data_IF_092203939616
#
_entry.id   IF_092203939616
#
_cell.length_a   1.000
_cell.length_b   1.000
_cell.length_c   1.000
_cell.angle_alpha   90.00
_cell.angle_beta   90.00
_cell.angle_gamma   90.00
#
_symmetry.space_group_name_H-M   'P 1'
#
loop_
_entity.id
_entity.type
_entity.pdbx_description
1 polymer ?
#
# COMPACT_ATOMS: atom_id res chain seq x y z
N UNK A 1 13.72 -4.02 -23.37
CA UNK A 1 12.53 -2.87 -23.49
C UNK A 1 12.97 -1.98 -24.77
N UNK A 2 12.45 -1.61 -25.50
CA UNK A 2 12.61 -0.57 -26.81
C UNK A 2 11.97 0.77 -26.75
N UNK A 3 11.50 1.25 -25.58
CA UNK A 3 10.55 2.36 -25.35
C UNK A 3 11.17 3.18 -24.05
N UNK A 4 11.57 4.11 -24.07
CA UNK A 4 11.91 5.05 -23.14
C UNK A 4 10.65 5.32 -21.92
N UNK A 5 10.57 4.86 -20.68
CA UNK A 5 9.62 4.96 -19.58
C UNK A 5 9.42 6.61 -19.21
N UNK A 6 8.74 7.05 -19.20
CA UNK A 6 7.90 8.33 -19.01
C UNK A 6 8.03 8.55 -18.23
N UNK A 7 6.76 7.83 -17.26
CA UNK A 7 6.01 7.74 -15.80
C UNK A 7 5.82 5.95 -15.37
N UNK A 8 6.24 6.53 -13.84
CA UNK A 8 6.28 5.03 -12.91
C UNK A 8 4.98 4.74 -11.77
N UNK A 9 4.05 4.24 -12.08
CA UNK A 9 2.79 4.08 -10.78
C UNK A 9 3.24 3.49 -9.80
N UNK A 10 2.69 3.29 -8.89
CA UNK A 10 3.62 2.36 -7.32
C UNK A 10 1.99 2.27 -7.05
N UNK A 11 2.53 1.15 -6.60
CA UNK A 11 1.34 0.51 -5.25
C UNK A 11 1.77 1.36 -3.75
N UNK A 12 1.33 1.50 -2.73
CA UNK A 12 1.34 1.77 -1.49
C UNK A 12 1.89 0.96 -0.61
N UNK A 13 0.93 0.10 -0.39
CA UNK A 13 0.60 -0.57 0.89
C UNK A 13 2.09 -1.77 0.98
N UNK A 14 3.05 -2.25 1.03
CA UNK A 14 3.93 -3.18 1.18
C UNK A 14 5.07 -2.73 0.03
N UNK A 15 4.85 -2.19 -0.58
CA UNK A 15 5.33 -1.07 -1.66
C UNK A 15 5.95 -0.21 -0.99
N UNK A 16 5.87 0.84 -0.92
CA UNK A 16 6.48 1.94 -0.59
C UNK A 16 6.76 1.89 0.91
N UNK A 17 6.36 1.30 1.91
CA UNK A 17 6.18 1.40 3.09
C UNK A 17 5.97 -0.07 3.37
N UNK A 18 5.98 -0.72 4.85
CA UNK A 18 5.73 -1.84 5.62
C UNK A 18 4.56 -1.52 6.24
N UNK A 19 2.89 -2.39 5.21
CA UNK A 19 1.88 -1.91 6.17
C UNK A 19 1.26 -2.69 7.17
N UNK A 20 2.15 -3.62 7.50
CA UNK A 20 2.49 -4.18 9.08
C UNK A 20 2.50 -3.22 10.39
N UNK A 21 3.50 -1.65 10.01
CA UNK A 21 3.96 -0.79 10.99
C UNK A 21 2.46 -0.04 10.60
N UNK A 22 1.48 0.32 9.72
CA UNK A 22 0.22 0.63 10.14
C UNK A 22 -0.25 0.31 10.98
N UNK A 23 -0.64 -1.45 10.71
CA UNK A 23 -1.85 -1.93 11.82
C UNK A 23 -1.04 -1.28 12.50
N UNK A 24 0.40 -2.47 13.35
CA UNK A 24 0.60 -2.11 14.81
C UNK A 24 -0.07 -0.49 15.17
N UNK A 25 0.35 0.29 14.58
CA UNK A 25 -0.06 1.91 14.94
C UNK A 25 -1.40 2.09 15.20
N UNK A 26 -2.45 1.07 13.98
CA UNK A 26 -3.47 0.77 14.49
C UNK A 26 -3.86 0.38 15.95
N UNK A 27 -3.51 -0.42 15.92
CA UNK A 27 -3.64 -1.40 16.99
C UNK A 27 -3.28 -0.60 18.53
N UNK A 28 -2.08 0.13 18.92
CA UNK A 28 -1.95 0.88 19.72
C UNK A 28 -2.83 1.57 19.38
N UNK A 29 -3.53 2.56 18.83
CA UNK A 29 -4.36 4.10 19.14
C UNK A 29 -5.65 2.95 19.43
N UNK A 30 -6.02 1.85 19.48
CA UNK A 30 -7.11 1.25 19.38
C UNK A 30 -6.64 0.42 21.01
N UNK A 31 -5.80 0.19 21.41
CA UNK A 31 -5.53 -0.01 22.83
C UNK A 31 -5.65 1.15 23.78
N UNK A 32 -4.96 2.27 23.68
CA UNK A 32 -4.80 3.26 24.30
C UNK A 32 -6.47 3.75 24.77
N UNK A 33 -7.49 3.32 23.47
CA UNK A 33 -9.03 3.47 23.53
C UNK A 33 -9.31 2.83 24.66
N UNK A 34 -9.09 1.24 24.62
CA UNK A 34 -9.59 0.86 25.78
C UNK A 34 -9.45 1.25 26.86
N UNK A 35 -7.86 1.34 26.74
CA UNK A 35 -7.69 1.38 27.80
C UNK A 35 -7.81 2.72 28.90
N UNK A 36 -8.30 3.58 28.25
CA UNK A 36 -8.86 4.85 29.13
C UNK A 36 -10.50 4.74 29.76
N UNK A 37 -10.83 3.42 28.74
CA UNK A 37 -12.41 3.31 29.02
C UNK A 37 -12.29 1.92 30.31
N UNK A 38 -11.45 1.33 30.54
CA UNK A 38 -11.33 -0.21 30.70
C UNK A 38 -10.57 -0.30 31.51
N UNK A 39 -10.52 -1.07 33.10
CA UNK A 39 -9.43 -1.43 33.49
C UNK A 39 -8.65 -2.59 33.20
N UNK A 40 -7.66 -2.53 31.75
CA UNK A 40 -7.08 -3.74 31.03
C UNK A 40 -5.73 -3.29 30.91
N UNK A 41 -5.06 -4.53 30.97
CA UNK A 41 -3.74 -5.10 30.23
C UNK A 41 -3.51 -4.51 28.95
N UNK A 42 -2.79 -3.32 28.96
CA UNK A 42 -2.57 -2.51 27.79
C UNK A 42 -1.39 -3.72 26.41
N UNK A 43 -0.36 -4.06 27.73
CA UNK A 43 0.01 -5.45 26.76
C UNK A 43 -0.40 -6.63 26.28
N UNK A 44 -0.99 -6.83 27.02
CA UNK A 44 -1.97 -8.15 27.05
C UNK A 44 -2.98 -8.07 25.87
N UNK A 45 -3.92 -7.18 25.71
CA UNK A 45 -4.88 -6.96 25.12
C UNK A 45 -4.46 -6.56 23.59
N UNK A 46 -3.18 -5.61 23.28
CA UNK A 46 -2.26 -5.31 22.30
C UNK A 46 -1.93 -6.61 21.83
N UNK A 47 -1.28 -8.05 22.48
CA UNK A 47 -0.49 -9.03 21.98
C UNK A 47 -1.81 -9.77 21.46
N UNK A 48 -2.97 -9.83 22.46
CA UNK A 48 -4.42 -10.54 22.06
C UNK A 48 -4.58 -10.03 20.30
N UNK A 49 -4.38 -8.93 19.97
CA UNK A 49 -5.02 -8.61 18.75
C UNK A 49 -3.95 -9.24 17.54
N UNK A 50 -2.71 -8.82 18.09
CA UNK A 50 -1.46 -9.43 17.37
C UNK A 50 -2.03 -11.21 16.87
N UNK A 51 -1.92 -11.67 17.90
CA UNK A 51 -2.02 -13.31 17.81
C UNK A 51 -3.20 -13.53 16.60
N UNK A 52 -4.48 -13.09 17.22
CA UNK A 52 -5.62 -13.41 16.20
C UNK A 52 -5.07 -12.72 15.10
N UNK A 53 -4.59 -11.60 14.92
CA UNK A 53 -4.45 -11.48 13.22
C UNK A 53 -3.07 -12.17 12.49
N UNK A 54 -2.43 -12.99 13.13
CA UNK A 54 -1.62 -13.90 12.76
C UNK A 54 -1.78 -15.01 12.44
N UNK A 55 -3.06 -15.75 13.23
CA UNK A 55 -3.97 -16.73 13.40
C UNK A 55 -4.88 -16.99 12.44
N UNK A 56 -6.20 -15.70 12.30
CA UNK A 56 -6.98 -15.85 11.86
C UNK A 56 -7.27 -14.57 10.48
N UNK A 57 -6.42 -13.79 10.86
CA UNK A 57 -6.07 -12.86 9.49
C UNK A 57 -6.95 -11.43 10.15
N UNK A 58 -7.83 -10.57 9.62
CA UNK A 58 -7.83 -8.83 9.79
C UNK A 58 -9.57 -8.93 10.05
N UNK A 59 -10.28 -10.14 9.85
CA UNK A 59 -11.99 -9.99 9.68
C UNK A 59 -12.51 -9.96 11.10
N UNK A 60 -11.65 -10.26 12.11
CA UNK A 60 -12.36 -10.08 13.36
C UNK A 60 -11.57 -10.08 14.67
N UNK A 61 -10.49 -9.79 14.58
CA UNK A 61 -8.88 -9.14 15.44
C UNK A 61 -10.14 -8.33 16.90
N UNK A 62 -10.71 -7.52 16.61
CA UNK A 62 -11.41 -6.83 17.51
C UNK A 62 -12.41 -7.48 18.50
N UNK A 63 -13.54 -8.36 17.66
CA UNK A 63 -14.51 -9.20 18.38
C UNK A 63 -13.74 -10.00 19.24
N UNK A 64 -12.71 -10.95 19.18
CA UNK A 64 -12.07 -11.85 19.89
C UNK A 64 -11.01 -11.49 21.09
N UNK A 65 -10.23 -10.36 20.49
CA UNK A 65 -9.80 -9.33 21.52
C UNK A 65 -10.75 -9.10 22.59
N UNK A 66 -11.58 -8.38 22.30
CA UNK A 66 -12.48 -7.69 23.21
C UNK A 66 -13.40 -9.35 23.94
N UNK A 67 -13.44 -9.99 23.41
CA UNK A 67 -14.51 -11.20 24.01
C UNK A 67 -13.25 -11.69 25.35
N UNK A 68 -12.01 -12.12 24.72
CA UNK A 68 -11.28 -13.04 25.73
C UNK A 68 -10.87 -11.70 27.13
N UNK A 69 -11.13 -10.54 26.97
CA UNK A 69 -11.41 -9.51 27.90
C UNK A 69 -13.07 -9.54 28.99
N UNK A 70 -13.66 -9.95 27.97
CA UNK A 70 -15.22 -9.70 28.53
C UNK A 70 -15.61 -8.81 28.33
N UNK A 71 -15.44 -7.56 27.17
CA UNK A 71 -15.64 -6.20 26.78
C UNK A 71 -16.70 -6.59 25.48
N UNK A 72 -16.88 -7.55 24.81
CA UNK A 72 -17.38 -7.85 23.52
C UNK A 72 -18.95 -7.10 23.24
N UNK A 73 -18.64 -6.28 22.71
CA UNK A 73 -20.06 -5.65 22.23
C UNK A 73 -20.01 -4.56 20.73
N UNK A 74 -20.95 -5.38 19.79
CA UNK A 74 -21.00 -5.25 18.86
C UNK A 74 -20.87 -3.60 18.44
N UNK A 75 -21.28 -2.60 19.19
CA UNK A 75 -21.16 -1.25 19.48
C UNK A 75 -19.45 -0.86 19.98
N UNK A 76 -18.83 -1.58 20.54
CA UNK A 76 -17.79 -0.99 21.38
C UNK A 76 -16.57 -1.70 19.74
N UNK A 77 -17.11 -2.94 19.19
CA UNK A 77 -16.55 -3.11 17.87
C UNK A 77 -15.80 -2.08 16.87
N UNK A 78 -17.31 -1.39 16.63
CA UNK A 78 -17.75 -0.57 15.78
C UNK A 78 -17.53 0.56 15.85
N UNK A 79 -16.75 1.42 17.36
CA UNK A 79 -16.10 2.49 17.72
C UNK A 79 -14.75 2.13 17.87
N UNK A 80 -14.04 0.76 18.12
CA UNK A 80 -12.98 0.23 17.57
C UNK A 80 -12.46 0.48 16.14
N UNK A 81 -13.60 -0.23 15.32
CA UNK A 81 -12.93 0.11 13.57
C UNK A 81 -12.81 1.28 13.30
N UNK A 82 -14.01 2.22 14.09
CA UNK A 82 -13.65 3.96 13.94
C UNK A 82 -12.12 4.34 14.10
N UNK A 83 -12.03 3.83 15.51
CA UNK A 83 -10.39 4.61 15.95
C UNK A 83 -9.56 3.81 15.27
N UNK A 84 -9.43 2.50 14.72
CA UNK A 84 -8.47 1.88 14.26
C UNK A 84 -8.21 2.56 12.40
N UNK A 85 -8.99 3.34 12.04
CA UNK A 85 -9.69 3.91 10.71
C UNK A 85 -8.89 5.23 10.70
N UNK A 86 -9.65 6.06 11.42
CA UNK A 86 -8.95 7.53 11.91
C UNK A 86 -8.20 7.66 12.27
N UNK A 87 -6.53 6.73 13.28
CA UNK A 87 -5.83 7.24 13.83
C UNK A 87 -4.81 7.34 13.20
N UNK A 88 -4.01 8.47 13.81
CA UNK A 88 -2.65 8.99 13.39
C UNK A 88 -1.86 8.18 12.63
N UNK A 89 -1.24 7.48 11.53
CA UNK A 89 -0.36 6.48 11.37
C UNK A 89 1.32 7.18 11.40
N UNK A 90 2.00 5.94 12.28
CA UNK A 90 3.34 6.21 12.68
C UNK A 90 3.74 5.29 12.09
N UNK A 91 4.00 5.81 10.63
CA UNK A 91 4.22 5.03 9.47
C UNK A 91 5.75 5.49 8.90
N UNK A 92 6.91 4.56 8.40
CA UNK A 92 7.74 5.26 7.15
C UNK A 92 8.39 4.58 6.24
N UNK A 93 8.33 5.30 5.34
CA UNK A 93 8.93 5.22 3.89
C UNK A 93 10.01 3.97 4.06
N UNK A 94 10.12 2.59 3.10
CA UNK A 94 11.64 1.95 2.86
C UNK A 94 12.45 3.18 2.62
N UNK A 95 13.71 2.81 3.02
CA UNK A 95 14.92 3.54 2.94
C UNK A 95 15.56 4.12 1.33
N UNK A 96 15.25 2.61 0.25
CA UNK A 96 15.35 3.34 -0.81
C UNK A 96 14.09 3.74 -1.32
N UNK A 97 13.05 4.39 -0.72
CA UNK A 97 11.72 4.84 -1.75
C UNK A 97 12.23 6.81 -1.85
N UNK A 98 12.90 7.25 -1.25
CA UNK A 98 13.03 8.50 -1.74
C UNK A 98 14.12 9.07 -2.23
N UNK A 99 15.46 8.30 -2.23
CA UNK A 99 16.65 8.28 -3.25
C UNK A 99 16.13 7.82 -4.62
N UNK A 100 15.00 6.50 -4.67
CA UNK A 100 14.85 6.08 -6.32
C UNK A 100 13.67 7.33 -6.53
N UNK A 101 12.83 7.83 -5.70
CA UNK A 101 11.96 8.55 -6.77
C UNK A 101 12.54 9.96 -7.26
N UNK A 102 13.43 10.53 -6.13
CA UNK A 102 14.61 11.80 -6.92
C UNK A 102 14.95 11.83 -8.19
N UNK A 103 15.90 10.52 -8.04
CA UNK A 103 16.65 9.92 -9.33
C UNK A 103 15.67 9.57 -10.44
N UNK A 104 14.57 9.04 -10.24
CA UNK A 104 13.52 8.92 -11.65
C UNK A 104 13.10 10.60 -12.00
N UNK A 105 13.04 11.40 -10.61
CA UNK A 105 12.45 13.35 -11.49
C UNK A 105 13.73 13.90 -12.18
N UNK A 106 14.68 13.25 -11.76
CA UNK A 106 15.74 14.32 -12.19
C UNK A 106 16.24 13.69 -13.56
N UNK A 107 16.06 12.35 -14.13
CA UNK A 107 15.52 12.04 -15.25
C UNK A 107 14.09 12.43 -16.35
N UNK A 108 13.51 12.96 -15.38
CA UNK A 108 12.49 13.74 -16.23
C UNK A 108 10.77 12.29 -16.06
N UNK A 109 11.38 11.72 -15.17
CA UNK A 109 10.33 10.46 -15.08
C UNK A 109 9.43 11.01 -14.36
N UNK A 110 7.78 11.15 -14.85
CA UNK A 110 6.27 11.14 -14.07
C UNK A 110 6.16 10.70 -12.64
N UNK A 111 6.11 10.51 -11.39
CA UNK A 111 5.78 9.53 -10.63
C UNK A 111 4.08 9.56 -10.19
N UNK A 112 3.85 8.84 -9.61
CA UNK A 112 2.22 8.53 -9.39
C UNK A 112 1.62 7.22 -8.95
N UNK A 113 1.04 7.40 -7.41
CA UNK A 113 0.78 6.44 -6.62
C UNK A 113 -0.78 6.14 -7.41
N UNK A 114 -1.14 4.26 -7.27
CA UNK A 114 -2.69 4.14 -7.73
C UNK A 114 -2.89 3.25 -6.69
N UNK A 115 -3.70 3.54 -5.52
CA UNK A 115 -4.01 2.55 -4.19
C UNK A 115 -5.14 2.05 -4.10
N UNK A 116 -5.42 0.81 -3.76
CA UNK A 116 -7.03 0.54 -3.16
C UNK A 116 -7.08 0.75 -1.56
N UNK A 117 -8.28 0.58 -1.07
CA UNK A 117 -8.71 1.01 0.20
C UNK A 117 -9.67 2.22 0.13
N UNK A 118 -10.03 2.31 1.60
CA UNK A 118 -11.30 3.60 1.73
C UNK A 118 -10.11 4.50 1.98
N UNK A 119 -10.53 5.36 1.27
CA UNK A 119 -9.51 7.13 0.25
C UNK A 119 -9.64 7.75 1.96
N UNK A 120 -10.34 7.58 2.99
CA UNK A 120 -10.30 8.58 4.20
C UNK A 120 -8.89 7.81 4.68
N UNK A 121 -8.50 6.33 4.37
CA UNK A 121 -7.59 5.68 5.41
C UNK A 121 -6.43 5.53 4.30
N UNK A 122 -5.94 5.53 2.98
CA UNK A 122 -5.27 6.08 1.77
C UNK A 122 -4.65 7.18 2.34
N UNK A 123 -5.55 8.00 2.19
CA UNK A 123 -5.04 9.81 2.20
C UNK A 123 -4.41 10.11 3.53
N UNK A 124 -4.31 9.44 4.75
CA UNK A 124 -3.94 9.63 6.01
C UNK A 124 -2.47 8.78 6.20
N UNK A 125 -2.55 7.59 5.47
CA UNK A 125 -1.17 7.08 5.14
C UNK A 125 -0.15 7.82 4.09
N UNK A 126 -0.69 7.87 3.20
CA UNK A 126 0.00 8.97 2.18
C UNK A 126 0.35 10.43 2.88
N UNK A 127 -0.59 11.26 4.01
CA UNK A 127 -0.39 12.33 4.66
C UNK A 127 1.19 12.29 5.51
N UNK A 128 0.83 10.94 6.40
CA UNK A 128 2.21 10.88 7.05
C UNK A 128 3.15 10.27 6.88
N UNK A 129 3.12 9.71 5.51
CA UNK A 129 4.68 9.57 4.45
C UNK A 129 4.89 10.38 3.86
N UNK A 130 4.50 11.29 3.96
CA UNK A 130 5.27 12.69 3.19
C UNK A 130 4.97 12.77 1.65
N UNK A 131 4.16 11.49 0.91
CA UNK A 131 4.24 11.44 -0.09
C UNK A 131 3.60 12.50 -1.28
N UNK A 132 2.40 13.20 -0.78
CA UNK A 132 1.93 14.43 -1.70
C UNK A 132 3.16 15.40 -2.32
N UNK A 133 3.95 15.51 -1.72
CA UNK A 133 5.46 16.15 -2.40
C UNK A 133 6.24 15.51 -3.43
N UNK A 134 5.83 14.45 -3.16
CA UNK A 134 7.36 13.31 -3.68
C UNK A 134 6.63 13.22 -5.27
N UNK A 135 5.19 13.00 -5.32
CA UNK A 135 4.79 12.35 -6.51
C UNK A 135 4.11 13.45 -7.74
N UNK A 136 3.41 13.19 -9.07
CA UNK A 136 3.03 13.67 -9.53
C UNK A 136 1.35 13.57 -9.70
N UNK A 137 0.99 12.17 -9.46
CA UNK A 137 -0.45 12.29 -8.99
C UNK A 137 -0.61 11.20 -8.05
N UNK A 138 -1.94 10.64 -7.73
CA UNK A 138 -2.35 10.52 -6.16
C UNK A 138 -3.72 10.04 -7.04
N UNK A 139 -4.05 8.35 -7.39
CA UNK A 139 -5.18 8.19 -7.50
C UNK A 139 -5.66 7.17 -6.35
N UNK A 140 -7.02 7.10 -5.60
CA UNK A 140 -7.48 6.89 -4.41
C UNK A 140 -8.10 5.67 -5.45
N UNK A 141 -8.81 4.61 -5.97
CA UNK A 141 -9.23 3.49 -6.94
C UNK A 141 -10.63 3.83 -6.13
N UNK A 142 -10.88 4.22 -4.45
CA UNK A 142 -12.02 3.96 -3.79
C UNK A 142 -12.61 5.27 -4.13
N UNK A 143 -12.41 6.55 -4.37
CA UNK A 143 -13.21 7.59 -5.21
C UNK A 143 -13.77 7.31 -6.84
N UNK A 144 -13.24 6.76 -7.60
CA UNK A 144 -14.14 6.09 -8.75
C UNK A 144 -14.58 4.98 -8.51
N UNK A 145 -15.06 4.28 -7.50
CA UNK A 145 -16.12 3.85 -6.98
C UNK A 145 -15.85 1.98 -6.87
N UNK A 146 -16.66 1.30 -5.98
CA UNK A 146 -16.17 0.11 -6.02
C UNK A 146 -15.83 -1.02 -6.78
N UNK A 147 -16.09 -0.89 -8.24
CA UNK A 147 -15.68 -1.49 -9.04
C UNK A 147 -14.77 -1.83 -10.07
N UNK A 148 -14.09 -0.36 -9.15
CA UNK A 148 -12.78 0.40 -9.90
C UNK A 148 -11.24 0.17 -9.02
N UNK A 149 -11.64 -0.75 -7.83
CA UNK A 149 -10.45 -1.07 -7.53
C UNK A 149 -9.53 -2.40 -8.59
N UNK A 150 -8.44 -2.28 -8.22
CA UNK A 150 -7.21 -3.27 -9.23
C UNK A 150 -7.75 -4.66 -8.72
N UNK A 151 -8.11 -5.43 -9.82
CA UNK A 151 -7.32 -5.36 -11.55
C UNK A 151 -7.99 -4.46 -12.26
N UNK A 152 -9.04 -3.73 -12.01
CA UNK A 152 -9.57 -2.98 -12.83
C UNK A 152 -8.80 -1.56 -13.29
N UNK A 153 -8.25 -1.83 -14.99
CA UNK A 153 -7.48 -0.75 -15.63
C UNK A 153 -7.90 0.61 -15.01
N UNK A 154 -9.25 1.13 -14.36
CA UNK A 154 -9.43 2.58 -14.29
C UNK A 154 -8.94 3.81 -13.70
N UNK A 155 -8.30 2.95 -12.67
CA UNK A 155 -7.57 3.99 -11.43
C UNK A 155 -6.01 4.23 -12.30
N UNK A 156 -5.46 2.73 -13.20
CA UNK A 156 -4.43 3.35 -14.13
C UNK A 156 -4.68 4.23 -14.89
N UNK A 157 -5.66 3.99 -16.08
CA UNK A 157 -5.92 5.19 -16.89
C UNK A 157 -5.81 6.29 -15.98
N UNK A 158 -6.86 7.02 -15.28
CA UNK A 158 -7.16 7.87 -14.91
C UNK A 158 -6.15 8.77 -14.41
N UNK A 159 -4.63 8.16 -14.00
CA UNK A 159 -3.37 8.25 -13.48
C UNK A 159 -2.17 8.66 -14.70
N UNK A 160 -2.39 7.85 -15.79
CA UNK A 160 -2.19 8.21 -17.17
C UNK A 160 -2.65 9.27 -18.13
N UNK A 161 -3.92 9.70 -17.64
CA UNK A 161 -4.45 10.63 -18.30
C UNK A 161 -4.08 12.10 -17.88
N UNK A 162 -3.86 11.95 -16.38
CA UNK A 162 -3.36 13.05 -15.41
C UNK A 162 -1.99 13.08 -15.88
N UNK A 163 -0.92 12.12 -16.01
CA UNK A 163 -0.01 12.84 -16.41
C UNK A 163 0.34 12.78 -17.56
N UNK A 164 -0.27 12.84 -18.27
CA UNK A 164 -0.16 13.05 -20.25
C UNK A 164 0.32 11.81 -20.67
N UNK A 165 0.42 10.80 -20.05
CA UNK A 165 1.41 9.50 -20.65
C UNK A 165 0.63 8.72 -21.34
N UNK A 166 1.38 8.07 -22.13
CA UNK A 166 0.85 6.53 -22.88
C UNK A 166 1.08 5.59 -22.25
N UNK A 167 0.06 4.59 -22.33
CA UNK A 167 0.17 2.90 -21.30
C UNK A 167 2.17 2.59 -21.94
N UNK A 168 1.42 2.64 -23.00
CA UNK A 168 3.04 1.80 -23.15
C UNK A 168 4.62 2.63 -23.38
N UNK A 169 4.33 3.79 -22.75
CA UNK A 169 5.73 4.56 -21.87
C UNK A 169 5.77 4.64 -20.74
N UNK A 170 4.70 3.95 -19.90
CA UNK A 170 4.79 3.89 -18.21
C UNK A 170 5.11 1.88 -18.26
N UNK A 171 5.19 2.35 -16.77
CA UNK A 171 5.36 1.25 -15.80
C UNK A 171 4.58 0.90 -14.81
N UNK A 172 4.40 0.11 -14.39
CA UNK A 172 3.24 -0.02 -12.52
C UNK A 172 4.15 -0.93 -11.76
N UNK A 173 4.21 -0.60 -10.64
CA UNK A 173 5.31 -1.13 -9.42
C UNK A 173 4.75 -1.60 -8.48
N UNK A 174 4.33 -2.45 -8.49
CA UNK A 174 3.64 -3.36 -7.01
C UNK A 174 4.09 -4.41 -6.52
N UNK A 175 3.08 -5.12 -5.22
CA UNK A 175 3.78 -5.93 -4.58
C UNK A 175 2.27 -7.74 -4.68
N UNK A 176 1.40 -7.22 -5.04
CA UNK A 176 0.57 -7.95 -4.64
C UNK A 176 0.35 -9.19 -6.38
N UNK A 177 0.56 -9.79 -6.33
CA UNK A 177 0.10 -10.79 -7.85
C UNK A 177 -1.39 -10.61 -8.50
N UNK A 178 -1.98 -10.83 -7.20
CA UNK A 178 -3.53 -11.16 -7.14
C UNK A 178 -4.45 -9.90 -8.04
N UNK A 179 -3.53 -8.42 -7.73
CA UNK A 179 -4.57 -7.12 -7.73
C UNK A 179 -3.76 -6.34 -9.04
N UNK A 180 -2.37 -6.50 -8.92
CA UNK A 180 -1.38 -5.52 -9.38
C UNK A 180 -0.90 -5.25 -10.89
N UNK A 181 -1.14 -6.15 -11.41
CA UNK A 181 -0.19 -6.62 -12.91
C UNK A 181 -0.91 -7.00 -14.11
N UNK A 182 -2.39 -7.80 -13.39
CA UNK A 182 -3.49 -8.11 -14.92
C UNK A 182 -3.93 -6.38 -15.83
N UNK A 183 -4.05 -5.39 -14.73
CA UNK A 183 -4.46 -5.03 -15.09
C UNK A 183 -3.92 -3.33 -15.81
N UNK A 184 -2.32 -3.24 -15.15
CA UNK A 184 -1.53 -2.57 -16.30
C UNK A 184 -1.20 -3.27 -17.45
N UNK A 185 -0.89 -4.30 -17.74
CA UNK A 185 -0.18 -5.40 -18.90
C UNK A 185 -1.62 -4.83 -19.69
N UNK A 186 -2.93 -5.10 -19.42
CA UNK A 186 -4.04 -5.58 -20.30
C UNK A 186 -4.36 -4.06 -21.01
N UNK A 187 -3.71 -3.05 -20.48
CA UNK A 187 -3.58 -1.62 -21.36
C UNK A 187 -2.19 -1.04 -22.03
N UNK A 188 -1.31 -2.31 -21.71
CA UNK A 188 0.28 -1.90 -22.24
C UNK A 188 1.10 -1.62 -21.50
N UNK A 189 0.57 -1.04 -20.46
CA UNK A 189 1.83 -0.77 -19.41
C UNK A 189 2.73 -1.89 -19.11
N UNK A 190 4.16 -1.79 -18.69
CA UNK A 190 5.14 -2.32 -18.02
C UNK A 190 4.80 -2.85 -16.53
N UNK A 191 4.27 -3.89 -16.31
CA UNK A 191 4.16 -4.79 -15.10
C UNK A 191 5.45 -5.32 -14.13
N UNK A 192 6.16 -4.50 -13.19
CA UNK A 192 7.16 -4.64 -12.55
C UNK A 192 6.87 -5.33 -10.90
N UNK A 193 6.93 -6.29 -10.39
CA UNK A 193 7.19 -7.15 -9.64
C UNK A 193 7.61 -6.73 -8.22
N UNK A 194 7.85 -6.28 -7.32
CA UNK A 194 8.81 -5.89 -6.20
C UNK A 194 8.17 -6.52 -4.92
N UNK A 195 9.04 -7.86 -4.79
CA UNK A 195 9.50 -8.45 -3.60
C UNK A 195 10.39 -8.14 -2.90
N UNK A 196 9.22 -7.14 -1.90
CA UNK A 196 10.50 -6.59 -0.67
C UNK A 196 10.73 -7.53 0.70
N UNK A 197 9.90 -8.60 0.96
CA UNK A 197 9.85 -9.50 1.99
C UNK A 197 10.44 -10.97 1.10
N UNK A 198 11.01 -12.04 1.98
CA UNK A 198 11.15 -13.61 1.65
C UNK A 198 9.19 -13.98 1.89
N UNK A 199 8.07 -13.06 1.89
CA UNK A 199 7.00 -13.97 1.94
C UNK A 199 7.33 -14.56 0.41
N UNK A 200 7.42 -15.91 1.13
CA UNK A 200 6.88 -17.30 0.08
C UNK A 200 5.64 -17.34 -0.40
N UNK A 201 5.59 -15.83 -1.09
CA UNK A 201 4.37 -16.15 -2.16
C UNK A 201 4.97 -17.25 -3.58
N UNK A 202 4.35 -18.57 -3.55
CA UNK A 202 4.70 -19.42 -4.50
C UNK A 202 4.49 -18.80 -5.45
N UNK A 203 5.29 -18.87 -6.60
CA UNK A 203 5.50 -18.82 -7.92
C UNK A 203 3.89 -18.80 -8.61
N UNK A 204 2.81 -18.44 -8.14
CA UNK A 204 1.75 -18.86 -8.90
C UNK A 204 2.05 -17.44 -9.94
N UNK A 205 1.50 -17.74 -11.10
CA UNK A 205 1.82 -17.34 -12.46
C UNK A 205 1.02 -15.74 -12.66
N UNK A 206 2.27 -15.46 -12.52
CA UNK A 206 2.33 -13.77 -12.09
C UNK A 206 2.57 -12.96 -13.43
N UNK A 207 1.36 -12.39 -13.43
CA UNK A 207 1.41 -11.66 -14.73
C UNK A 207 2.40 -10.39 -15.19
N UNK A 208 3.32 -10.23 -14.07
CA UNK A 208 4.39 -9.39 -14.27
C UNK A 208 5.16 -10.04 -15.30
N UNK A 209 5.88 -8.59 -15.81
CA UNK A 209 6.94 -8.94 -16.81
C UNK A 209 8.68 -8.97 -16.39
N UNK A 210 8.75 -8.08 -15.55
CA UNK A 210 9.49 -8.21 -14.52
C UNK A 210 9.33 -8.61 -12.90
N UNK A 211 10.45 -8.84 -12.74
CA UNK A 211 10.72 -9.00 -11.16
C UNK A 211 11.76 -8.33 -10.74
N UNK A 212 11.36 -7.39 -9.46
CA UNK A 212 12.49 -6.74 -8.99
C UNK A 212 12.49 -7.01 -7.46
N UNK A 213 13.89 -7.16 -6.42
CA UNK A 213 13.83 -6.66 -4.95
C UNK A 213 13.82 -5.66 -4.34
N UNK A 214 14.70 -4.84 -4.58
CA UNK A 214 15.15 -3.29 -4.51
C UNK A 214 14.49 -2.26 -5.53
N UNK A 215 13.47 -1.24 -4.84
CA UNK A 215 13.46 -0.16 -5.95
C UNK A 215 14.53 0.62 -6.74
N UNK A 216 15.67 0.30 -6.32
CA UNK A 216 16.90 0.97 -7.14
C UNK A 216 17.28 -0.04 -8.22
N UNK A 217 16.52 -0.94 -8.42
CA UNK A 217 16.28 -1.66 -10.15
C UNK A 217 16.01 -1.27 -10.39
N UNK A 218 15.01 -0.33 -10.75
CA UNK A 218 14.39 0.41 -11.48
C UNK A 218 15.18 1.47 -12.51
N UNK A 219 15.76 2.45 -11.75
CA UNK A 219 17.19 2.83 -12.06
C UNK A 219 17.90 1.76 -13.46
N UNK A 220 18.05 1.18 -12.97
CA UNK A 220 19.14 0.03 -14.32
C UNK A 220 18.24 -0.01 -15.23
N UNK A 221 17.01 -1.31 -15.02
CA UNK A 221 15.90 -1.48 -15.79
C UNK A 221 15.47 -0.18 -16.93
N UNK A 222 15.38 0.66 -16.43
CA UNK A 222 15.16 2.00 -17.20
C UNK A 222 16.40 2.76 -17.72
N UNK A 223 17.49 2.06 -17.80
CA UNK A 223 19.07 3.13 -18.02
C UNK A 223 19.27 4.15 -17.66
N UNK A 224 18.55 4.54 -16.41
CA UNK A 224 18.60 6.04 -15.90
C UNK A 224 20.45 5.70 -15.18
N UNK A 225 20.83 4.84 -15.20
CA UNK A 225 22.05 4.86 -14.42
C UNK A 225 22.97 3.39 -14.96
N UNK A 226 24.34 3.90 -15.00
CA UNK A 226 25.08 2.60 -15.46
C UNK A 226 25.87 2.10 -14.58
N UNK A 227 26.34 0.97 -14.77
CA UNK A 227 27.35 0.71 -13.62
C UNK A 227 28.85 0.94 -13.43
#
# INVERSE_FOLDING_TARGET
LTGYIKAVLFDLDDTLYDERTFVISGFRAVVAYVADRFPVDEQGIFLTMMEVLSTEGRGKVFDKALDRYGLYSPALVEELVGVYRSHQPQITLYPDVIPVLATLKEYGVKLGIVTDGLHSVQKRKIEALGLEGLVDVIVYTDELGPNHWKPDPTGFLHALERLAVQPTEAAYVGNDPSKDFAGPKAIGMLPVHLKRNDNLIEETDCEAEVHITELAELLQLFNLIHH
#
